data_IF_817537238239
#
_entry.id   IF_817537238239
#
_cell.length_a   1.000
_cell.length_b   1.000
_cell.length_c   1.000
_cell.angle_alpha   90.00
_cell.angle_beta   90.00
_cell.angle_gamma   90.00
#
_symmetry.space_group_name_H-M   'P 1'
#
loop_
_entity.id
_entity.type
_entity.pdbx_description
1 polymer ?
#
# COMPACT_ATOMS: atom_id res chain seq x y z
N UNK A 1 21.34 22.86 -32.76
CA UNK A 1 19.99 23.21 -31.88
C UNK A 1 19.34 21.90 -31.85
N UNK A 2 18.86 21.53 -32.59
CA UNK A 2 17.63 20.09 -33.15
C UNK A 2 18.34 18.87 -32.92
N UNK A 3 19.60 18.94 -33.29
CA UNK A 3 20.44 17.65 -33.02
C UNK A 3 20.95 17.14 -31.32
N UNK A 4 21.40 18.17 -30.74
CA UNK A 4 21.03 18.10 -29.67
C UNK A 4 20.30 17.69 -29.03
N UNK A 5 19.26 18.29 -28.88
CA UNK A 5 18.00 17.90 -28.21
C UNK A 5 17.46 16.80 -28.63
N UNK A 6 17.72 16.29 -29.83
CA UNK A 6 17.57 14.91 -30.32
C UNK A 6 18.25 13.82 -29.23
N UNK A 7 19.59 13.81 -29.19
CA UNK A 7 20.72 13.28 -28.30
C UNK A 7 20.37 13.51 -26.89
N UNK A 8 19.97 14.87 -26.01
CA UNK A 8 19.95 14.81 -24.41
C UNK A 8 18.64 13.95 -24.46
N UNK A 9 17.52 13.48 -25.61
CA UNK A 9 16.06 12.85 -24.80
C UNK A 9 16.40 11.58 -24.81
N UNK A 10 17.19 11.14 -26.22
CA UNK A 10 17.46 9.72 -26.16
C UNK A 10 18.25 8.84 -24.91
N UNK A 11 19.21 9.96 -24.82
CA UNK A 11 19.91 9.45 -23.08
C UNK A 11 19.57 9.67 -22.16
N UNK A 12 18.26 10.45 -21.87
CA UNK A 12 16.87 10.69 -20.90
C UNK A 12 16.66 9.23 -21.06
N UNK A 13 15.62 8.72 -22.15
CA UNK A 13 14.87 7.85 -22.02
C UNK A 13 16.00 6.51 -21.96
N UNK A 14 16.84 6.27 -22.33
CA UNK A 14 17.82 5.50 -21.73
C UNK A 14 18.22 5.21 -20.32
N UNK A 15 18.64 6.56 -19.90
CA UNK A 15 18.85 6.53 -18.39
C UNK A 15 17.42 6.07 -17.39
N UNK A 16 16.14 6.38 -17.80
CA UNK A 16 14.67 5.81 -17.58
C UNK A 16 14.59 4.60 -17.83
N UNK A 17 14.80 4.06 -18.71
CA UNK A 17 14.79 2.29 -18.98
C UNK A 17 15.72 1.64 -18.03
N UNK A 18 16.87 1.86 -18.23
CA UNK A 18 17.57 1.50 -17.34
C UNK A 18 17.21 1.51 -15.77
N UNK A 19 16.57 2.43 -15.43
CA UNK A 19 16.23 2.86 -13.82
C UNK A 19 15.28 1.83 -13.12
N UNK A 20 14.41 1.41 -14.82
CA UNK A 20 12.78 1.10 -14.25
C UNK A 20 13.46 -1.07 -14.51
N UNK A 21 14.87 -1.07 -15.40
CA UNK A 21 14.99 -2.90 -15.13
C UNK A 21 15.79 -2.83 -14.01
N UNK A 22 16.27 -2.06 -13.28
CA UNK A 22 17.34 -2.16 -11.93
C UNK A 22 15.49 -3.05 -10.89
N UNK A 23 14.74 -1.43 -10.88
CA UNK A 23 13.55 -1.64 -10.23
C UNK A 23 13.09 -2.76 -10.26
N UNK A 24 12.65 -3.46 -11.88
CA UNK A 24 11.97 -4.87 -11.91
C UNK A 24 13.11 -6.11 -11.42
N UNK A 25 14.44 -5.79 -11.97
CA UNK A 25 15.14 -6.77 -10.92
C UNK A 25 14.86 -6.83 -9.58
N UNK A 26 14.78 -5.55 -8.60
CA UNK A 26 14.43 -6.07 -7.34
C UNK A 26 13.51 -6.34 -6.88
N UNK A 27 12.07 -6.09 -7.49
CA UNK A 27 11.12 -6.38 -7.37
C UNK A 27 11.01 -7.44 -7.53
N UNK A 28 11.50 -8.57 -8.95
CA UNK A 28 11.57 -9.83 -8.93
C UNK A 28 12.05 -10.62 -8.17
N UNK A 29 13.60 -10.30 -7.52
CA UNK A 29 14.15 -11.28 -6.36
C UNK A 29 12.94 -10.82 -4.71
N UNK A 30 12.54 -9.93 -5.11
CA UNK A 30 11.88 -9.82 -3.94
C UNK A 30 11.05 -10.63 -3.54
N UNK A 31 10.38 -10.64 -4.61
CA UNK A 31 8.56 -11.41 -5.07
C UNK A 31 9.30 -12.77 -4.82
N UNK A 32 10.23 -13.47 -5.31
CA UNK A 32 11.02 -14.71 -5.35
C UNK A 32 11.87 -15.13 -4.01
N UNK A 33 12.46 -14.24 -3.14
CA UNK A 33 12.78 -14.38 -1.72
C UNK A 33 12.42 -14.90 -0.70
N UNK A 34 12.58 -15.69 0.14
CA UNK A 34 12.16 -15.92 1.24
C UNK A 34 12.28 -15.06 2.39
N UNK A 35 11.67 -13.41 2.55
CA UNK A 35 11.86 -12.86 3.64
C UNK A 35 12.72 -11.91 3.86
N UNK A 36 13.43 -11.60 3.29
CA UNK A 36 14.97 -10.61 3.50
C UNK A 36 14.64 -9.86 2.37
N UNK A 37 15.10 -8.41 2.37
CA UNK A 37 15.31 -7.54 0.95
C UNK A 37 16.81 -7.97 0.63
N UNK A 38 17.06 -8.53 -0.72
CA UNK A 38 17.50 -8.43 -1.83
C UNK A 38 18.82 -7.23 -1.21
N UNK A 39 20.14 -7.83 -1.38
CA UNK A 39 21.47 -6.91 -1.51
C UNK A 39 21.14 -6.29 -2.82
N UNK A 40 21.99 -5.00 -3.01
CA UNK A 40 22.44 -4.17 -4.01
C UNK A 40 23.65 -4.90 -4.97
N UNK A 41 24.18 -6.01 -4.30
CA UNK A 41 24.97 -7.27 -5.14
C UNK A 41 24.10 -7.94 -5.99
N UNK A 42 23.22 -8.78 -5.22
CA UNK A 42 22.36 -9.57 -6.21
C UNK A 42 21.28 -8.51 -7.24
N UNK A 43 20.78 -7.68 -7.09
CA UNK A 43 20.06 -6.33 -7.82
C UNK A 43 20.75 -6.14 -8.82
N UNK A 44 21.87 -5.77 -8.89
CA UNK A 44 23.02 -5.01 -10.00
C UNK A 44 22.97 -6.75 -10.96
N UNK A 45 23.26 -7.99 -10.03
CA UNK A 45 23.75 -9.32 -11.26
C UNK A 45 22.45 -9.54 -11.63
N UNK A 46 21.48 -9.18 -11.29
CA UNK A 46 20.14 -9.76 -12.00
C UNK A 46 19.68 -8.82 -12.78
N UNK A 47 20.14 -7.69 -12.72
CA UNK A 47 19.59 -6.29 -13.57
C UNK A 47 21.21 -6.72 -14.67
N UNK A 48 21.97 -7.57 -14.68
CA UNK A 48 23.08 -7.24 -15.77
C UNK A 48 24.38 -6.56 -15.31
N UNK A 49 24.26 -5.71 -14.53
CA UNK A 49 25.36 -4.32 -14.20
C UNK A 49 26.51 -4.93 -13.00
N UNK A 50 27.20 -4.34 -13.36
CA UNK A 50 27.97 -3.77 -12.01
C UNK A 50 27.66 -2.84 -10.70
N UNK A 51 27.83 -3.67 -9.42
CA UNK A 51 27.30 -3.20 -8.32
C UNK A 51 27.20 -1.61 -8.09
N UNK A 52 28.25 -0.72 -8.34
CA UNK A 52 28.60 0.54 -8.47
C UNK A 52 27.98 0.98 -9.70
N UNK A 53 27.40 0.89 -10.44
CA UNK A 53 25.95 1.17 -11.50
C UNK A 53 25.22 1.37 -11.26
N UNK A 54 24.55 0.40 -9.90
CA UNK A 54 23.53 0.70 -9.09
C UNK A 54 23.23 2.37 -8.54
N UNK A 55 24.47 2.53 -8.04
CA UNK A 55 24.36 3.54 -7.18
C UNK A 55 24.32 4.72 -8.11
N UNK A 56 24.90 5.20 -9.26
CA UNK A 56 24.25 5.86 -10.19
C UNK A 56 22.72 6.49 -10.32
N UNK A 57 22.19 5.11 -10.18
CA UNK A 57 20.95 5.20 -10.06
C UNK A 57 20.28 5.94 -9.01
N UNK A 58 20.43 4.92 -7.35
CA UNK A 58 19.72 4.82 -6.59
C UNK A 58 20.72 5.02 -5.36
N UNK A 59 20.79 6.17 -4.23
CA UNK A 59 21.30 6.71 -3.37
C UNK A 59 21.32 5.32 -2.63
N UNK A 60 20.90 4.53 -2.00
CA UNK A 60 20.89 3.67 -1.61
C UNK A 60 20.08 2.22 -2.37
N UNK A 61 20.30 1.11 -1.31
CA UNK A 61 18.91 -0.29 -1.74
C UNK A 61 17.99 0.29 -0.56
N UNK A 62 17.88 0.94 0.02
CA UNK A 62 16.62 1.26 0.81
C UNK A 62 16.19 2.28 0.20
N UNK A 63 16.51 3.30 -0.74
CA UNK A 63 16.08 4.29 -1.92
C UNK A 63 15.39 3.00 -3.28
N UNK A 64 15.75 2.20 -3.16
CA UNK A 64 15.29 1.12 -4.49
C UNK A 64 14.00 0.76 -4.03
N UNK A 65 14.49 0.57 -2.93
CA UNK A 65 12.96 -0.64 -2.57
C UNK A 65 12.07 0.61 -1.95
N UNK A 66 12.22 1.28 -1.84
CA UNK A 66 10.56 2.31 -2.00
C UNK A 66 10.35 2.64 -3.30
N UNK A 67 10.71 2.64 -3.99
CA UNK A 67 10.16 2.70 -5.58
C UNK A 67 9.14 1.09 -5.56
N UNK A 68 10.19 -0.13 -5.13
CA UNK A 68 9.53 -1.36 -4.97
C UNK A 68 7.81 -1.03 -4.33
N UNK A 69 8.25 -0.35 -3.68
CA UNK A 69 7.40 0.02 -2.12
C UNK A 69 5.89 0.99 -3.08
N UNK A 70 6.50 1.80 -3.69
CA UNK A 70 5.55 2.64 -4.62
C UNK A 70 4.70 2.05 -4.98
N UNK A 71 5.41 0.94 -6.20
CA UNK A 71 4.62 0.06 -7.27
C UNK A 71 3.58 -1.07 -6.94
N UNK A 72 3.81 -1.52 -5.52
CA UNK A 72 3.04 -1.80 -4.99
C UNK A 72 1.71 -0.93 -4.51
N UNK A 73 1.83 0.07 -3.84
CA UNK A 73 1.29 0.90 -3.50
C UNK A 73 0.21 1.34 -4.95
N UNK A 74 0.94 1.99 -5.65
CA UNK A 74 0.43 2.14 -6.96
C UNK A 74 -0.68 0.82 -7.09
N UNK A 75 -0.56 -0.65 -7.88
CA UNK A 75 -1.12 -1.71 -7.70
C UNK A 75 -2.25 -1.41 -6.74
N UNK A 76 -2.82 -1.31 -5.78
CA UNK A 76 -3.45 -1.41 -4.66
C UNK A 76 -4.23 -0.06 -5.28
N UNK A 77 -3.58 1.01 -5.58
CA UNK A 77 -4.65 2.31 -5.84
C UNK A 77 -5.13 2.25 -6.95
N UNK A 78 -4.77 1.05 -7.70
CA UNK A 78 -5.78 1.39 -9.20
C UNK A 78 -6.57 0.14 -9.11
N UNK A 79 -6.07 -0.94 -8.06
CA UNK A 79 -7.21 -2.23 -7.70
C UNK A 79 -8.52 -1.35 -7.20
N UNK A 80 -8.27 -0.45 -6.10
CA UNK A 80 -9.27 0.46 -5.26
C UNK A 80 -10.33 1.21 -5.93
N UNK A 81 -9.61 1.78 -7.25
CA UNK A 81 -10.04 3.04 -7.87
C UNK A 81 -10.96 2.52 -8.88
N UNK A 82 -10.53 0.96 -9.25
CA UNK A 82 -11.32 0.07 -10.39
C UNK A 82 -12.83 -0.10 -9.11
N UNK A 83 -12.23 -1.21 -8.02
CA UNK A 83 -13.76 -1.59 -7.63
C UNK A 83 -14.56 0.25 -6.84
N UNK A 84 -13.94 1.23 -7.07
CA UNK A 84 -15.01 2.26 -6.35
C UNK A 84 -15.47 2.55 -7.79
N UNK A 85 -15.20 2.56 -9.07
CA UNK A 85 -15.77 2.95 -9.98
C UNK A 85 -17.38 1.94 -10.19
N UNK A 86 -16.76 0.34 -10.26
CA UNK A 86 -17.44 -0.87 -10.58
C UNK A 86 -18.72 -0.27 -9.84
N UNK A 87 -18.85 0.24 -8.05
CA UNK A 87 -19.79 0.38 -7.11
C UNK A 87 -20.20 1.59 -7.63
N UNK A 88 -20.01 2.92 -7.97
CA UNK A 88 -20.72 3.71 -8.46
C UNK A 88 -21.10 3.54 -9.57
N UNK A 89 -21.25 2.60 -10.28
CA UNK A 89 -21.79 2.38 -11.24
C UNK A 89 -23.70 1.35 -10.98
N UNK A 90 -23.72 0.97 -9.76
CA UNK A 90 -24.61 0.78 -8.96
C UNK A 90 -25.87 2.15 -8.58
N UNK A 91 -27.25 1.14 -8.87
CA UNK A 91 -28.42 2.71 -7.92
C UNK A 91 -27.67 3.00 -7.15
N UNK A 92 -27.69 3.94 -6.66
CA UNK A 92 -26.99 4.53 -5.50
C UNK A 92 -27.66 3.48 -3.93
N UNK A 93 -28.97 3.43 -4.23
CA UNK A 93 -29.92 2.61 -2.82
C UNK A 93 -29.07 0.99 -2.90
N UNK A 94 -28.05 0.94 -3.77
CA UNK A 94 -27.56 -0.80 -4.02
C UNK A 94 -26.20 -1.18 -3.53
N UNK A 95 -25.63 0.63 -3.12
CA UNK A 95 -24.16 0.51 -2.94
C UNK A 95 -24.13 0.20 -1.37
N UNK A 96 -23.37 -0.94 -1.71
CA UNK A 96 -22.56 -1.42 -0.06
C UNK A 96 -21.03 -0.50 0.01
N UNK A 97 -20.95 -0.29 0.95
CA UNK A 97 -19.17 0.28 1.41
C UNK A 97 -18.77 -0.79 2.11
N UNK A 98 -19.53 -1.97 2.73
CA UNK A 98 -19.14 -3.18 2.89
C UNK A 98 -18.20 -3.86 2.33
N UNK A 99 -19.08 -3.78 1.14
CA UNK A 99 -18.37 -4.85 -0.36
C UNK A 99 -16.82 -4.33 -0.64
N UNK A 100 -17.62 -2.60 -0.87
CA UNK A 100 -15.73 -1.92 -1.04
C UNK A 100 -14.42 -2.04 -0.05
N UNK A 101 -15.13 -2.56 1.30
CA UNK A 101 -14.21 -2.77 2.15
C UNK A 101 -13.20 -3.94 2.47
N UNK A 102 -14.38 -4.95 1.92
CA UNK A 102 -14.41 -6.42 1.33
C UNK A 102 -12.94 -6.75 0.69
N UNK A 103 -13.52 -6.13 -0.66
CA UNK A 103 -12.45 -5.72 -1.66
C UNK A 103 -11.09 -5.07 -1.47
N UNK A 104 -10.96 -3.99 -0.72
CA UNK A 104 -9.78 -3.16 -0.44
C UNK A 104 -8.91 -4.48 0.91
N UNK A 105 -9.39 -5.38 1.44
CA UNK A 105 -8.73 -6.02 2.07
C UNK A 105 -8.19 -7.58 1.47
N UNK A 106 -9.10 -7.95 0.79
CA UNK A 106 -8.61 -9.24 -0.39
C UNK A 106 -7.59 -9.15 -1.08
N UNK A 107 -7.57 -7.69 -1.62
CA UNK A 107 -6.40 -7.26 -2.29
C UNK A 107 -4.62 -7.68 -1.52
N UNK A 108 -5.54 -7.17 0.09
CA UNK A 108 -4.11 -6.97 0.50
C UNK A 108 -3.44 -8.38 1.03
N UNK A 109 -4.37 -9.25 1.95
CA UNK A 109 -4.32 -10.26 2.49
C UNK A 109 -3.72 -11.42 1.31
N UNK A 110 -3.63 -11.19 -0.17
CA UNK A 110 -3.49 -12.04 -0.82
C UNK A 110 -1.92 -11.61 -1.73
N UNK A 111 -1.47 -10.48 -1.07
CA UNK A 111 -0.09 -10.23 -1.04
C UNK A 111 0.89 -9.78 -0.06
N UNK A 112 0.83 -10.82 0.66
CA UNK A 112 1.75 -10.81 1.86
C UNK A 112 3.05 -10.37 1.59
N UNK A 113 3.77 -10.57 0.47
CA UNK A 113 5.17 -9.79 -0.03
C UNK A 113 5.04 -7.97 0.18
N UNK A 114 3.61 -7.68 -0.12
CA UNK A 114 3.70 -6.17 0.06
C UNK A 114 3.01 -5.69 1.42
N UNK A 115 2.85 -6.23 2.13
CA UNK A 115 2.51 -6.19 3.44
C UNK A 115 3.97 -6.81 4.20
N UNK A 116 5.04 -7.34 4.18
CA UNK A 116 5.83 -7.19 4.22
C UNK A 116 6.84 -6.19 3.67
N UNK A 117 7.52 -5.82 2.68
CA UNK A 117 7.77 -4.26 2.56
C UNK A 117 7.56 -3.24 2.92
N UNK A 118 5.91 -3.44 3.15
CA UNK A 118 5.48 -2.02 3.52
C UNK A 118 5.27 -1.76 5.09
N UNK A 119 5.74 -2.99 6.08
CA UNK A 119 5.82 -2.67 7.10
C UNK A 119 7.46 -2.51 7.66
N UNK A 120 8.71 -2.75 6.91
CA UNK A 120 9.81 -2.40 6.57
C UNK A 120 9.75 -0.37 6.71
N UNK A 121 8.92 -0.06 6.33
CA UNK A 121 8.72 1.57 5.50
C UNK A 121 9.53 2.28 6.26
N UNK A 122 9.44 2.41 7.39
CA UNK A 122 9.29 3.05 8.46
C UNK A 122 10.71 3.44 9.34
N UNK A 123 10.94 1.92 9.48
CA UNK A 123 12.31 1.16 10.20
C UNK A 123 13.10 0.92 9.75
N UNK A 124 13.24 0.80 8.61
CA UNK A 124 14.62 0.03 7.16
C UNK A 124 14.69 1.62 6.11
N UNK A 125 13.45 1.23 5.39
CA UNK A 125 14.03 1.68 4.17
C UNK A 125 14.08 3.62 4.08
N UNK A 126 13.32 3.95 4.98
CA UNK A 126 12.74 5.40 4.65
C UNK A 126 14.46 5.85 6.03
N UNK A 127 14.79 5.14 6.61
CA UNK A 127 15.93 5.55 8.01
C UNK A 127 17.12 5.40 7.24
N UNK A 128 16.94 4.49 5.84
CA UNK A 128 18.23 4.08 4.84
C UNK A 128 17.99 4.91 4.06
N UNK A 129 17.16 5.64 3.40
CA UNK A 129 17.16 5.84 2.17
C UNK A 129 17.52 7.85 2.25
N UNK A 130 17.78 8.30 1.36
CA UNK A 130 17.94 9.60 1.14
C UNK A 130 16.38 10.62 1.49
N UNK A 131 16.62 11.88 1.92
CA UNK A 131 15.42 12.76 1.94
C UNK A 131 15.04 13.04 1.13
N UNK A 132 15.38 13.07 -0.53
CA UNK A 132 14.93 13.09 -1.56
C UNK A 132 13.76 12.05 -1.99
N UNK A 133 14.38 11.05 -1.83
CA UNK A 133 13.65 9.30 -2.03
C UNK A 133 12.47 9.23 -0.91
N UNK A 134 12.89 9.56 0.58
CA UNK A 134 11.75 9.95 1.03
C UNK A 134 10.67 10.40 0.64
N UNK A 135 11.44 11.42 0.83
CA UNK A 135 10.04 12.84 -0.08
C UNK A 135 9.14 12.45 -1.39
N UNK A 136 9.70 11.94 -1.73
CA UNK A 136 8.89 11.67 -3.65
C UNK A 136 7.93 10.45 -2.82
N UNK A 137 9.11 9.29 -2.42
CA UNK A 137 7.68 8.45 -1.58
C UNK A 137 6.53 8.59 -0.92
N UNK A 138 6.71 10.42 -0.34
CA UNK A 138 5.33 10.70 0.94
C UNK A 138 4.82 11.10 -0.22
N UNK A 139 4.73 11.80 -1.04
CA UNK A 139 4.03 12.71 -1.95
C UNK A 139 3.35 11.79 -2.90
N UNK A 140 4.05 10.50 -3.10
CA UNK A 140 3.26 9.62 -3.97
C UNK A 140 2.07 9.06 -3.20
N UNK A 141 2.37 8.26 -2.09
CA UNK A 141 1.28 8.22 -0.96
C UNK A 141 0.02 8.94 -0.92
N UNK A 142 1.06 9.99 -0.66
CA UNK A 142 -0.39 11.30 0.16
C UNK A 142 -1.42 11.63 -1.01
N UNK A 143 -0.76 11.41 -2.53
CA UNK A 143 -1.83 11.73 -3.91
C UNK A 143 -2.43 10.74 -3.83
N UNK A 144 -1.77 9.48 -4.02
CA UNK A 144 -2.63 8.04 -4.19
C UNK A 144 -3.67 8.14 -3.23
N UNK A 145 -3.67 8.16 -1.92
CA UNK A 145 -4.40 8.24 -0.70
C UNK A 145 -5.92 9.15 -0.99
N UNK A 146 -4.83 10.77 -1.80
CA UNK A 146 -5.96 11.62 -1.83
C UNK A 146 -6.96 11.37 -3.27
N UNK A 147 -6.67 10.84 -4.00
CA UNK A 147 -7.38 10.04 -5.36
C UNK A 147 -8.35 9.73 -4.63
N UNK A 148 -7.96 8.33 -4.04
CA UNK A 148 -9.13 6.84 -3.83
C UNK A 148 -10.03 7.35 -2.75
N UNK A 149 -9.29 8.95 -1.88
CA UNK A 149 -10.66 8.87 -1.03
C UNK A 149 -11.79 10.08 -1.75
N UNK A 150 -11.29 10.50 -2.48
CA UNK A 150 -12.36 11.84 -3.52
C UNK A 150 -13.01 11.11 -4.29
N UNK A 151 -12.61 9.94 -4.36
CA UNK A 151 -13.72 8.92 -5.32
C UNK A 151 -15.05 7.84 -4.30
N UNK A 152 -14.27 8.08 -3.01
CA UNK A 152 -15.26 7.07 -2.19
C UNK A 152 -15.76 8.43 -1.07
N UNK A 153 -15.60 9.92 -1.37
CA UNK A 153 -16.47 11.30 -0.84
C UNK A 153 -17.13 10.91 -1.94
N UNK A 154 -17.37 10.91 -3.27
CA UNK A 154 -18.28 10.86 -4.56
C UNK A 154 -19.36 10.36 -4.22
N UNK A 155 -19.15 9.04 -3.79
CA UNK A 155 -19.83 8.08 -4.02
C UNK A 155 -21.03 7.74 -3.03
N UNK A 156 -20.41 7.54 -1.62
CA UNK A 156 -20.91 7.78 0.01
C UNK A 156 -21.63 9.09 0.40
N UNK A 157 -21.09 10.19 -0.16
CA UNK A 157 -21.21 11.24 0.41
C UNK A 157 -20.63 11.37 1.65
N UNK A 158 -19.59 11.58 1.75
CA UNK A 158 -18.92 11.16 3.33
C UNK A 158 -18.03 12.49 2.81
N UNK A 159 -17.09 12.86 3.92
CA UNK A 159 -15.87 14.02 3.69
C UNK A 159 -14.71 13.36 3.28
N UNK A 160 -13.71 14.19 2.48
CA UNK A 160 -12.77 13.85 1.77
C UNK A 160 -11.68 13.03 3.26
N UNK A 161 -11.60 13.71 4.68
CA UNK A 161 -11.25 13.24 5.63
C UNK A 161 -11.83 11.87 6.35
N UNK A 162 -12.60 12.01 6.18
CA UNK A 162 -13.73 10.46 6.41
C UNK A 162 -13.35 9.56 5.63
N UNK A 163 -13.20 9.29 4.44
CA UNK A 163 -12.39 8.53 2.99
C UNK A 163 -11.53 8.40 3.85
N UNK A 164 -10.25 9.32 3.65
CA UNK A 164 -9.17 9.17 4.03
C UNK A 164 -8.58 8.41 5.70
N UNK A 165 -9.61 9.01 6.49
CA UNK A 165 -9.56 7.79 7.32
C UNK A 165 -9.80 6.48 7.64
N UNK A 166 -10.76 6.31 6.76
CA UNK A 166 -11.08 4.88 6.23
C UNK A 166 -10.40 4.03 6.03
N UNK A 167 -9.21 4.58 5.00
CA UNK A 167 -8.41 4.47 3.76
C UNK A 167 -7.24 4.06 4.57
N UNK A 168 -6.76 4.67 5.69
CA UNK A 168 -5.28 4.64 6.33
C UNK A 168 -5.66 3.55 7.31
N UNK A 169 -6.57 4.22 7.81
CA UNK A 169 -6.85 2.91 9.01
C UNK A 169 -7.49 1.64 8.79
N UNK A 170 -7.70 1.17 7.94
CA UNK A 170 -7.80 -0.31 7.08
C UNK A 170 -6.38 -1.07 6.73
N UNK A 171 -5.81 0.11 6.29
CA UNK A 171 -4.28 -0.32 5.92
C UNK A 171 -3.66 -0.36 7.69
N UNK A 172 -3.57 0.19 7.78
CA UNK A 172 -2.63 0.02 9.62
C UNK A 172 -3.37 -1.19 10.08
N UNK A 173 -5.08 -1.40 10.28
CA UNK A 173 -5.09 -2.85 10.77
C UNK A 173 -4.70 -3.88 10.24
N UNK A 174 -5.04 -3.97 9.10
CA UNK A 174 -4.64 -5.14 8.03
C UNK A 174 -2.85 -5.58 8.23
N UNK A 175 -1.92 -4.25 8.28
CA UNK A 175 -0.59 -4.49 8.38
C UNK A 175 -0.11 -5.08 9.68
N UNK A 176 -0.68 -4.14 11.31
CA UNK A 176 -0.63 -4.56 12.02
C UNK A 176 -1.09 -6.13 12.87
N UNK A 177 -1.86 -6.58 11.86
CA UNK A 177 -2.86 -7.87 12.11
C UNK A 177 -1.54 -9.09 11.27
N UNK A 178 -1.10 -8.70 9.98
CA UNK A 178 -0.02 -9.23 9.44
C UNK A 178 0.94 -9.30 10.12
N UNK A 179 1.72 -8.21 11.03
CA UNK A 179 2.54 -8.09 11.42
C UNK A 179 2.94 -9.33 12.79
N UNK A 180 1.29 -8.86 13.74
CA UNK A 180 1.09 -10.10 14.67
C UNK A 180 1.30 -11.78 14.27
N UNK A 181 0.50 -11.47 12.72
CA UNK A 181 0.52 -13.40 12.41
C UNK A 181 2.14 -13.55 11.85
N UNK A 182 3.23 -13.30 11.85
CA UNK A 182 3.96 -13.65 11.45
C UNK A 182 5.20 -14.13 12.80
N UNK A 183 4.10 -15.22 13.07
CA UNK A 183 4.82 -15.83 14.24
C UNK A 183 5.80 -17.28 13.39
N UNK A 184 6.82 -17.16 14.29
CA UNK A 184 8.10 -18.20 13.78
C UNK A 184 7.10 -19.44 13.84
N UNK A 185 7.84 -20.70 13.06
CA UNK A 185 7.12 -21.94 13.04
C UNK A 185 7.23 -22.93 14.17
N UNK A 186 8.42 -22.42 14.46
CA UNK A 186 9.03 -22.71 15.64
C UNK A 186 8.16 -22.74 16.72
N UNK A 187 8.06 -21.18 16.95
CA UNK A 187 7.10 -20.25 17.99
C UNK A 187 5.59 -21.22 18.23
N UNK A 188 5.03 -21.47 17.16
CA UNK A 188 3.47 -21.97 16.56
C UNK A 188 3.90 -23.42 16.96
N UNK A 189 4.37 -24.10 16.89
CA UNK A 189 4.65 -25.43 17.69
C UNK A 189 4.91 -25.62 19.25
N UNK A 190 5.34 -24.31 19.47
CA UNK A 190 5.70 -24.70 21.47
C UNK A 190 4.16 -23.97 21.74
N UNK A 191 3.46 -22.79 20.93
CA UNK A 191 2.39 -22.37 21.40
C UNK A 191 1.17 -23.57 21.58
N UNK A 192 1.35 -24.39 20.37
CA UNK A 192 0.78 -25.89 20.45
C UNK A 192 0.74 -26.73 21.28
N UNK A 193 1.49 -26.83 21.40
CA UNK A 193 2.21 -27.71 22.69
C UNK A 193 1.94 -27.48 24.24
N UNK A 194 1.97 -25.89 24.41
CA UNK A 194 1.44 -25.27 25.99
C UNK A 194 -0.15 -24.97 25.86
N UNK A 195 -0.91 -25.20 24.93
CA UNK A 195 -2.28 -24.95 25.10
C UNK A 195 -2.66 -23.39 24.89
N UNK A 196 -1.44 -22.75 23.88
CA UNK A 196 -1.43 -21.50 23.25
C UNK A 196 -2.46 -21.23 21.95
N UNK A 197 -3.01 -21.99 21.61
CA UNK A 197 -3.40 -21.87 20.60
C UNK A 197 -4.21 -21.02 19.86
N UNK A 198 -5.29 -20.37 21.03
CA UNK A 198 -5.67 -19.04 21.01
C UNK A 198 -4.58 -18.08 20.61
N UNK A 199 -3.69 -17.73 21.03
CA UNK A 199 -3.24 -16.70 20.30
C UNK A 199 -2.60 -16.73 18.85
N UNK A 200 -2.73 -17.84 18.31
CA UNK A 200 -2.66 -18.01 16.85
C UNK A 200 -3.58 -17.01 16.31
N UNK A 201 -3.03 -16.02 15.47
CA UNK A 201 -4.03 -15.54 14.45
C UNK A 201 -4.04 -15.99 12.84
N UNK A 202 -5.62 -16.31 12.76
CA UNK A 202 -6.33 -16.28 11.12
C UNK A 202 -5.94 -15.07 10.67
N UNK A 203 -4.74 -14.58 9.92
CA UNK A 203 -4.38 -13.06 9.47
C UNK A 203 -5.63 -13.07 8.43
N UNK A 204 -6.08 -13.58 7.75
CA UNK A 204 -7.22 -13.91 6.44
C UNK A 204 -8.27 -12.81 7.04
N UNK A 205 -9.00 -14.01 8.02
CA UNK A 205 -10.21 -14.18 8.52
C UNK A 205 -10.03 -12.68 9.89
N UNK A 206 -9.13 -12.52 10.52
CA UNK A 206 -9.25 -11.85 11.61
C UNK A 206 -9.16 -10.10 10.70
N UNK A 207 -8.27 -9.79 9.49
CA UNK A 207 -8.44 -8.78 9.01
C UNK A 207 -9.39 -8.36 7.99
N UNK A 208 -9.97 -9.21 7.61
CA UNK A 208 -11.60 -9.01 7.01
C UNK A 208 -12.43 -8.68 7.98
N UNK A 209 -12.92 -9.41 9.41
CA UNK A 209 -13.58 -9.04 10.53
C UNK A 209 -13.06 -7.80 10.74
N UNK A 210 -11.82 -7.47 11.22
CA UNK A 210 -11.42 -6.20 11.96
C UNK A 210 -12.10 -4.39 11.17
N UNK A 211 -11.94 -4.75 9.79
CA UNK A 211 -12.14 -3.93 8.49
C UNK A 211 -13.80 -3.97 8.69
N UNK A 212 -14.64 -4.87 8.05
CA UNK A 212 -15.77 -4.62 8.08
C UNK A 212 -16.26 -4.51 9.50
N UNK A 213 -16.07 -4.36 10.87
CA UNK A 213 -16.70 -3.73 11.87
C UNK A 213 -16.52 -2.56 11.91
N UNK A 214 -15.01 -2.11 11.52
CA UNK A 214 -14.70 -0.54 11.60
C UNK A 214 -15.12 0.06 10.56
N UNK A 215 -15.52 -0.52 9.09
CA UNK A 215 -16.12 0.24 8.43
C UNK A 215 -17.36 0.35 8.59
N UNK A 216 -17.97 -0.89 9.35
CA UNK A 216 -19.57 -0.46 9.96
C UNK A 216 -19.50 0.65 10.80
N UNK A 217 -18.95 0.86 11.77
CA UNK A 217 -18.82 1.22 12.76
C UNK A 217 -19.04 3.15 12.45
N UNK A 218 -17.79 3.16 11.38
CA UNK A 218 -17.31 4.55 11.00
C UNK A 218 -19.20 5.29 10.05
N UNK A 219 -19.08 4.29 9.42
CA UNK A 219 -20.37 4.54 8.74
C UNK A 219 -21.71 4.68 9.32
N UNK A 220 -22.02 4.16 10.22
CA UNK A 220 -23.48 4.49 11.34
C UNK A 220 -22.77 6.27 12.06
N UNK A 221 -21.43 5.97 12.67
CA UNK A 221 -21.60 7.40 13.24
C UNK A 221 -21.45 8.61 11.97
N UNK A 222 -20.84 8.62 10.92
CA UNK A 222 -21.49 9.52 9.66
C UNK A 222 -22.71 10.06 9.26
N UNK A 223 -23.78 9.05 9.83
CA UNK A 223 -24.98 8.89 9.23
C UNK A 223 -25.93 9.64 10.58
N UNK A 224 -25.39 9.08 11.44
CA UNK A 224 -26.06 10.33 12.56
C UNK A 224 -25.41 11.61 12.59
N UNK A 225 -24.18 11.96 12.79
CA UNK A 225 -23.75 13.31 12.76
C UNK A 225 -24.10 14.26 11.44
N UNK A 226 -25.09 13.80 10.47
CA UNK A 226 -25.27 13.90 9.33
C UNK A 226 -26.87 14.32 9.29
N UNK A 227 -27.27 13.42 10.18
CA UNK A 227 -29.06 14.13 10.73
C UNK A 227 -29.13 15.03 11.56
N UNK A 228 -27.85 14.86 13.02
CA UNK A 228 -28.05 16.06 13.86
C UNK A 228 -27.26 17.33 13.28
N UNK A 229 -26.51 17.59 12.05
CA UNK A 229 -26.29 18.58 11.85
C UNK A 229 -27.60 19.30 10.43
N UNK A 230 -28.27 18.48 10.16
CA UNK A 230 -29.64 18.58 9.40
C UNK A 230 -30.73 19.41 10.42
N UNK A 231 -30.97 18.93 11.44
CA UNK A 231 -31.89 19.22 12.20
C UNK A 231 -31.57 20.29 13.00
N UNK A 232 -30.39 20.25 13.28
CA UNK A 232 -29.83 22.12 13.75
C UNK A 232 -29.89 23.10 12.35
N UNK A 233 -29.65 22.67 11.26
CA UNK A 233 -30.44 23.82 10.36
C UNK A 233 -32.02 24.32 10.31
N UNK A 234 -32.46 23.69 10.48
CA UNK A 234 -34.05 23.21 10.22
C UNK A 234 -34.36 23.95 11.89
N UNK A 235 -33.72 24.11 12.69
CA UNK A 235 -33.94 24.97 13.72
C UNK A 235 -33.64 26.10 14.16
N UNK A 236 -33.40 26.83 13.02
CA UNK A 236 -33.02 28.21 12.66
C UNK A 236 -33.48 29.09 11.54
#
# INVERSE_FOLDING_TARGET
MENECLVRARSHEQKLRRRNDIIDAAEMLFLEGEGQLPSAAEVAKKANLAKGTLYLYFASKEALFLEVLRRFFKGWSENNLEIIEQEAMRPPAERDPLRVAREFVDYLVKRSRFLYLASLSHGVLEQGADDESVLIHKRYVAAMVKRTADALSEIYAITEQQARNLMANSFALVLGLWQMSQVPDRVVVLMRQNALEDMIIDFAQSAETAVIEFWRAEITAMKHDNVASHEAVVSL
#
